data_IF_572918424055
#
_entry.id   IF_572918424055
#
_cell.length_a   1.000
_cell.length_b   1.000
_cell.length_c   1.000
_cell.angle_alpha   90.00
_cell.angle_beta   90.00
_cell.angle_gamma   90.00
#
_symmetry.space_group_name_H-M   'P 1'
#
loop_
_entity.id
_entity.type
_entity.pdbx_description
1 polymer ?
#
# COMPACT_ATOMS: atom_id res chain seq x y z
N UNK A 1 2.47 16.29 16.27
CA UNK A 1 2.52 15.03 15.90
C UNK A 1 2.15 14.65 14.77
N UNK A 2 2.36 13.39 14.14
CA UNK A 2 2.30 13.12 12.81
C UNK A 2 1.54 12.62 12.37
N UNK A 3 -0.14 13.65 12.34
CA UNK A 3 -1.57 13.44 12.04
C UNK A 3 -1.50 13.12 10.54
N UNK A 4 -0.70 13.59 9.92
CA UNK A 4 -0.95 13.07 8.30
C UNK A 4 -0.22 12.07 7.95
N UNK A 5 0.54 11.55 8.62
CA UNK A 5 1.89 10.05 8.67
C UNK A 5 0.54 9.30 9.03
N UNK A 6 -0.16 9.36 9.75
CA UNK A 6 -1.10 8.73 10.64
C UNK A 6 -2.01 8.06 9.31
N UNK A 7 -2.27 9.30 8.29
CA UNK A 7 -3.70 8.83 7.78
C UNK A 7 -2.69 7.93 6.66
N UNK A 8 -1.56 7.81 6.00
CA UNK A 8 -0.96 6.95 5.19
C UNK A 8 -0.65 6.09 5.92
N UNK A 9 -0.03 5.73 6.70
CA UNK A 9 0.11 4.84 7.83
C UNK A 9 -1.20 3.93 7.79
N UNK A 10 -2.16 4.38 8.09
CA UNK A 10 -3.46 3.63 8.28
C UNK A 10 -3.76 2.39 7.10
N UNK A 11 -3.50 3.61 5.96
CA UNK A 11 -3.88 2.92 4.37
C UNK A 11 -2.70 1.90 4.20
N UNK A 12 -1.07 1.86 4.81
CA UNK A 12 -0.33 1.50 4.45
C UNK A 12 -0.42 -0.27 5.35
N UNK A 13 -0.87 0.26 6.43
CA UNK A 13 -1.26 -1.06 7.35
C UNK A 13 -2.63 -2.20 6.88
N UNK A 14 -3.30 -1.09 5.93
CA UNK A 14 -4.93 -1.68 5.85
C UNK A 14 -4.12 -2.99 4.48
N UNK A 15 -3.13 -2.72 3.65
CA UNK A 15 -2.22 -2.86 2.95
C UNK A 15 -1.65 -4.16 3.09
N UNK A 16 -0.51 -3.92 4.10
CA UNK A 16 0.33 -4.81 4.93
C UNK A 16 -1.08 -6.31 5.26
N UNK A 17 -1.59 -5.99 5.97
CA UNK A 17 -2.58 -6.89 6.72
C UNK A 17 -3.19 -7.63 5.46
N UNK A 18 -3.81 -7.04 3.95
CA UNK A 18 -4.45 -7.60 3.42
C UNK A 18 -3.07 -8.84 2.91
N UNK A 19 -2.07 -8.47 2.73
CA UNK A 19 -0.52 -8.74 2.11
C UNK A 19 -0.78 -10.48 2.68
N UNK A 20 -1.03 -10.09 3.85
CA UNK A 20 -0.58 -11.10 5.08
C UNK A 20 -1.52 -12.65 4.73
N UNK A 21 -3.07 -11.80 4.67
CA UNK A 21 -3.52 -13.13 4.55
C UNK A 21 -4.03 -13.59 2.78
N UNK A 22 -3.31 -12.72 2.46
CA UNK A 22 -2.50 -13.16 0.87
C UNK A 22 -1.63 -14.01 0.72
N UNK A 23 -1.19 -14.64 1.55
CA UNK A 23 0.27 -15.21 1.33
C UNK A 23 1.29 -13.75 0.96
N UNK A 24 1.32 -12.78 1.64
CA UNK A 24 2.18 -12.14 1.20
C UNK A 24 2.32 -11.35 -0.51
N UNK A 25 1.13 -11.44 -1.31
CA UNK A 25 0.71 -11.02 -2.54
C UNK A 25 -0.68 -9.77 -2.10
N UNK A 26 -0.08 -8.85 -3.17
CA UNK A 26 -1.37 -7.74 -3.34
C UNK A 26 -0.98 -7.40 -4.38
N UNK A 27 -2.61 -6.91 -4.74
CA UNK A 27 -2.95 -6.85 -6.19
C UNK A 27 -2.50 -5.56 -6.42
N UNK A 28 -1.92 -4.66 -8.05
CA UNK A 28 -1.94 -3.28 -7.72
C UNK A 28 -3.44 -2.52 -7.41
N UNK A 29 -4.64 -3.17 -8.52
CA UNK A 29 -6.21 -2.77 -7.68
C UNK A 29 -6.34 -2.73 -6.12
N UNK A 30 -5.81 -3.44 -5.72
CA UNK A 30 -5.83 -3.65 -4.30
C UNK A 30 -5.50 -1.75 -3.95
N UNK A 31 -4.02 -1.55 -4.12
CA UNK A 31 -3.40 -0.50 -3.76
C UNK A 31 -4.36 0.40 -3.97
N UNK A 32 -4.69 0.34 -5.44
CA UNK A 32 -5.56 1.53 -5.63
C UNK A 32 -6.89 1.59 -4.78
N UNK A 33 -7.14 0.95 -4.06
CA UNK A 33 -8.53 0.52 -3.84
C UNK A 33 -8.40 1.34 -2.64
N UNK A 34 -7.76 0.90 -1.91
CA UNK A 34 -7.31 1.09 -0.49
C UNK A 34 -7.02 2.67 -0.44
N UNK A 35 -6.67 3.25 -1.41
CA UNK A 35 -6.09 4.86 -1.62
C UNK A 35 -7.49 5.80 -2.64
N UNK A 36 -8.47 5.22 -2.67
CA UNK A 36 -9.43 5.46 -3.41
C UNK A 36 -9.88 6.61 -3.54
N UNK A 37 -9.59 7.32 -1.82
CA UNK A 37 -10.31 8.32 -1.31
C UNK A 37 -9.01 9.43 -2.18
N UNK A 38 -7.80 9.16 -2.07
CA UNK A 38 -6.44 10.42 -2.40
C UNK A 38 -5.96 9.30 -3.24
N UNK A 39 -6.17 10.03 -4.37
CA UNK A 39 -5.68 9.56 -6.12
C UNK A 39 -4.37 9.34 -5.92
N UNK A 40 -3.57 8.86 -6.28
CA UNK A 40 -2.13 8.51 -5.99
C UNK A 40 -1.40 9.09 -7.58
N UNK A 41 -0.29 9.95 -7.67
CA UNK A 41 0.63 10.07 -8.46
C UNK A 41 1.31 8.57 -8.64
N UNK A 42 2.25 8.74 -10.28
CA UNK A 42 3.02 7.70 -9.99
C UNK A 42 4.00 7.27 -9.18
N UNK A 43 4.38 8.78 -8.46
CA UNK A 43 5.55 9.22 -8.07
C UNK A 43 5.51 7.47 -6.71
N UNK A 44 4.32 8.55 -6.17
CA UNK A 44 3.71 8.46 -5.00
C UNK A 44 3.60 6.36 -4.97
N UNK A 45 2.11 6.08 -6.03
CA UNK A 45 2.54 4.96 -6.49
C UNK A 45 3.81 3.83 -6.60
N UNK A 46 4.39 4.27 -7.23
CA UNK A 46 6.27 3.61 -6.66
C UNK A 46 6.78 3.33 -5.64
N UNK A 47 6.59 4.71 -4.88
CA UNK A 47 6.89 4.40 -3.10
C UNK A 47 6.19 3.14 -2.45
N UNK A 48 4.81 3.44 -2.57
CA UNK A 48 4.15 2.35 -1.78
C UNK A 48 4.72 0.54 -2.61
N UNK A 49 4.48 1.02 -3.92
CA UNK A 49 5.16 -0.50 -3.96
C UNK A 49 6.25 -0.77 -3.50
N UNK A 50 7.20 -0.18 -3.86
CA UNK A 50 8.54 -0.34 -3.20
C UNK A 50 8.63 -0.53 -1.47
N UNK A 51 8.02 -0.44 -1.31
CA UNK A 51 7.90 -0.23 0.41
C UNK A 51 7.30 -1.68 0.67
N UNK A 52 6.23 -2.21 0.19
CA UNK A 52 6.06 -3.38 0.02
C UNK A 52 6.79 -4.62 -0.17
N UNK A 53 7.55 -4.37 -1.36
CA UNK A 53 8.73 -4.96 -1.49
C UNK A 53 9.55 -5.41 -0.99
N UNK A 54 9.88 -4.08 -0.50
CA UNK A 54 10.95 -4.34 1.30
C UNK A 54 10.21 -5.32 2.00
N UNK A 55 8.95 -4.88 2.23
CA UNK A 55 8.18 -6.36 3.48
C UNK A 55 8.19 -7.61 2.69
N UNK A 56 9.29 -7.86 1.70
CA UNK A 56 8.50 -8.80 1.05
C UNK A 56 7.52 -9.49 0.44
N UNK A 57 7.10 -8.40 0.22
CA UNK A 57 5.58 -8.63 -0.43
C UNK A 57 5.28 -8.48 -2.06
N UNK A 58 4.44 -9.18 -2.68
CA UNK A 58 4.52 -9.43 -3.60
C UNK A 58 3.49 -8.37 -4.47
N UNK A 59 3.77 -7.42 -5.46
CA UNK A 59 2.72 -6.41 -6.03
C UNK A 59 2.61 -7.24 -7.28
N UNK A 60 0.96 -7.92 -7.68
CA UNK A 60 1.16 -8.49 -9.04
C UNK A 60 0.56 -7.06 -9.84
N UNK A 61 1.35 -6.50 -11.11
CA UNK A 61 0.52 -5.37 -11.90
C UNK A 61 -0.06 -5.95 -13.10
#
# INVERSE_FOLDING_TARGET
MGRKEQIFGSQMNCLLERAKKQKNVVELQEIRDVFQNSPLTQVQLERIIAYLEEQKIDVLT
#
